data_IF_143321725073
#
_entry.id   IF_143321725073
#
_cell.length_a   1.000
_cell.length_b   1.000
_cell.length_c   1.000
_cell.angle_alpha   90.00
_cell.angle_beta   90.00
_cell.angle_gamma   90.00
#
_symmetry.space_group_name_H-M   'P 1'
#
loop_
_entity.id
_entity.type
_entity.pdbx_description
1 polymer ?
#
# COMPACT_ATOMS: atom_id res chain seq x y z
N UNK A 1 -9.79 2.15 -9.10
CA UNK A 1 -10.05 2.27 -7.41
C UNK A 1 -10.22 3.22 -7.27
N UNK A 2 -10.92 3.89 -6.35
CA UNK A 2 -11.29 5.10 -5.29
C UNK A 2 -10.41 5.11 -3.98
N UNK A 3 -9.61 5.72 -3.93
CA UNK A 3 -8.60 5.56 -2.37
C UNK A 3 -9.47 6.15 -1.29
N UNK A 4 -10.51 6.89 -2.18
CA UNK A 4 -11.10 7.75 -0.79
C UNK A 4 -12.95 7.50 0.24
N UNK A 5 -12.61 5.56 -0.11
CA UNK A 5 -13.45 5.14 0.24
C UNK A 5 -12.88 4.00 1.57
N UNK A 6 -11.52 4.18 1.62
CA UNK A 6 -10.91 3.35 2.84
C UNK A 6 -10.41 4.29 3.72
N UNK A 7 -10.34 3.97 4.63
CA UNK A 7 -9.17 4.28 5.82
C UNK A 7 -7.98 3.12 5.81
N UNK A 8 -6.66 3.87 5.85
CA UNK A 8 -5.29 3.51 5.62
C UNK A 8 -4.83 3.23 6.85
N UNK A 9 -4.39 2.16 6.73
CA UNK A 9 -3.55 1.97 8.20
C UNK A 9 -2.34 1.43 7.67
N UNK A 10 -1.17 2.79 8.38
CA UNK A 10 0.15 2.96 8.10
C UNK A 10 0.59 1.65 8.83
N UNK A 11 2.18 1.25 8.18
CA UNK A 11 3.27 0.57 9.16
C UNK A 11 4.32 1.54 9.52
N UNK A 12 4.39 2.54 9.40
CA UNK A 12 5.03 3.62 10.05
C UNK A 12 6.59 3.19 9.70
N UNK A 13 6.94 2.79 8.24
CA UNK A 13 8.05 2.18 7.94
C UNK A 13 8.63 3.95 6.96
N UNK A 14 9.49 3.85 6.58
CA UNK A 14 10.65 5.14 5.94
C UNK A 14 9.79 5.27 4.93
N UNK A 15 9.09 6.14 4.98
CA UNK A 15 8.26 6.97 3.46
C UNK A 15 8.21 8.62 3.87
N UNK A 16 8.62 9.21 2.85
CA UNK A 16 8.59 10.44 2.76
C UNK A 16 8.20 11.69 1.64
N UNK A 17 7.99 12.66 1.79
CA UNK A 17 7.34 14.00 1.09
C UNK A 17 8.66 14.62 0.85
N UNK A 18 9.11 14.95 -0.45
CA UNK A 18 10.02 15.85 -0.49
C UNK A 18 9.74 17.16 -0.22
N UNK A 19 10.20 18.17 0.39
CA UNK A 19 9.64 19.49 0.98
C UNK A 19 10.68 20.37 1.01
N UNK A 20 10.95 21.52 0.04
CA UNK A 20 12.84 22.25 -0.23
C UNK A 20 13.78 21.72 -0.52
N UNK A 21 13.92 20.68 -0.62
CA UNK A 21 15.18 19.55 -0.51
C UNK A 21 14.97 18.47 0.66
N UNK A 22 14.43 19.02 1.72
CA UNK A 22 14.36 18.25 2.60
C UNK A 22 12.66 17.07 2.32
N UNK A 23 13.60 15.78 3.34
CA UNK A 23 13.04 14.69 3.48
C UNK A 23 12.33 14.85 5.08
N UNK A 24 10.27 14.62 4.60
CA UNK A 24 10.00 15.15 5.70
C UNK A 24 8.95 13.35 6.14
N UNK A 25 8.81 13.19 7.00
CA UNK A 25 8.01 11.73 7.25
C UNK A 25 6.85 11.97 6.07
N UNK A 26 6.26 10.67 5.73
CA UNK A 26 5.48 11.00 4.67
C UNK A 26 4.44 10.77 5.91
N UNK A 27 3.56 9.96 7.15
CA UNK A 27 2.71 10.12 8.50
C UNK A 27 3.74 10.33 9.44
N UNK A 28 3.01 10.67 10.26
CA UNK A 28 3.39 11.22 11.75
C UNK A 28 3.69 9.78 12.82
N UNK A 29 4.10 9.95 13.46
CA UNK A 29 4.58 9.08 14.24
C UNK A 29 3.21 8.57 15.12
N UNK A 30 2.47 8.95 15.06
CA UNK A 30 1.03 8.88 15.90
C UNK A 30 0.14 8.48 14.85
N UNK A 31 0.38 8.91 13.67
CA UNK A 31 -0.65 8.69 12.25
C UNK A 31 -0.13 7.10 11.72
N UNK A 32 -1.69 6.20 12.53
CA UNK A 32 -1.40 4.73 12.55
C UNK A 32 -2.31 4.64 11.66
N UNK A 33 -3.69 5.33 11.31
CA UNK A 33 -4.75 5.83 10.40
C UNK A 33 -4.79 6.54 9.90
N UNK A 34 -5.18 6.88 8.44
CA UNK A 34 -5.30 8.27 7.43
C UNK A 34 -6.46 7.76 6.86
N UNK A 35 -7.25 8.79 7.10
CA UNK A 35 -8.88 8.86 5.91
C UNK A 35 -8.26 8.88 4.28
N UNK A 36 -8.72 8.15 3.77
CA UNK A 36 -8.86 7.73 1.96
C UNK A 36 -8.47 9.32 1.63
N UNK A 37 -9.56 10.36 1.47
CA UNK A 37 -9.12 11.47 1.52
C UNK A 37 -8.00 12.60 1.82
N UNK A 38 -7.90 11.94 2.78
CA UNK A 38 -6.77 12.84 3.04
C UNK A 38 -5.00 12.09 2.51
N UNK A 39 -5.19 11.31 2.67
CA UNK A 39 -4.33 10.40 1.97
C UNK A 39 -3.94 10.68 0.34
N UNK A 40 -5.29 10.92 -0.13
CA UNK A 40 -5.23 11.59 -2.00
C UNK A 40 -4.70 12.69 -1.68
N UNK A 41 -4.79 13.80 -0.84
CA UNK A 41 -4.11 15.14 -0.78
C UNK A 41 -2.54 14.79 -0.18
N UNK A 42 -2.89 14.02 0.42
CA UNK A 42 -0.87 14.34 0.18
C UNK A 42 0.10 13.21 -0.36
N UNK A 43 -0.69 12.70 -1.40
CA UNK A 43 -0.05 12.38 -2.36
C UNK A 43 0.05 12.95 -3.49
N UNK A 44 -0.72 13.97 -4.09
CA UNK A 44 -1.39 14.70 -4.43
C UNK A 44 0.07 16.31 -4.53
N UNK A 45 -0.09 16.59 -3.33
CA UNK A 45 0.41 18.09 -2.98
C UNK A 45 2.31 17.79 -3.58
N UNK A 46 2.77 16.55 -3.17
CA UNK A 46 4.36 17.49 -3.16
C UNK A 46 5.21 15.61 -3.61
N UNK A 47 6.06 15.57 -4.43
CA UNK A 47 6.76 14.16 -4.63
C UNK A 47 6.93 13.09 -3.24
N UNK A 48 6.47 12.08 -4.02
CA UNK A 48 6.99 11.68 -2.42
C UNK A 48 8.40 10.45 -2.67
N UNK A 49 9.03 9.91 -1.62
CA UNK A 49 10.15 9.28 -1.73
C UNK A 49 9.94 8.09 -0.68
N UNK A 50 9.54 7.60 -1.07
CA UNK A 50 9.16 5.74 -0.66
C UNK A 50 10.22 4.70 -0.25
N UNK A 51 10.98 4.79 0.15
CA UNK A 51 11.94 3.49 0.83
C UNK A 51 11.28 2.19 1.16
N UNK A 52 10.15 2.20 2.28
CA UNK A 52 9.87 1.12 2.55
C UNK A 52 8.25 1.89 3.08
N UNK A 53 7.26 1.57 2.76
CA UNK A 53 5.66 1.41 3.00
C UNK A 53 4.98 0.40 2.98
N UNK A 54 4.21 0.02 4.26
CA UNK A 54 3.31 -0.98 3.87
C UNK A 54 2.14 -0.11 4.42
N UNK A 55 0.42 -0.15 3.67
CA UNK A 55 -0.53 0.17 3.54
C UNK A 55 -1.44 -0.62 3.57
N UNK A 56 -2.35 -1.13 4.36
CA UNK A 56 -3.60 -1.38 4.77
C UNK A 56 -5.20 -1.02 4.52
N UNK A 57 -6.22 -1.21 3.27
CA UNK A 57 -7.10 -0.49 3.05
C UNK A 57 -8.55 -1.17 3.59
N UNK A 58 -9.22 -0.43 4.52
CA UNK A 58 -10.40 -0.98 5.11
C UNK A 58 -11.67 -0.27 4.58
N UNK A 59 -12.49 -0.68 4.37
CA UNK A 59 -14.11 0.23 4.51
C UNK A 59 -14.32 0.69 5.74
N UNK A 60 -14.30 -0.01 6.55
CA UNK A 60 -14.55 0.44 8.24
C UNK A 60 -13.35 1.46 8.87
N UNK A 61 -13.57 1.93 10.12
CA UNK A 61 -12.59 2.78 10.92
C UNK A 61 -11.57 1.84 11.90
N UNK A 62 -12.45 0.28 12.20
CA UNK A 62 -12.09 -0.53 12.78
C UNK A 62 -10.83 -1.87 11.95
N UNK A 63 -9.85 -1.23 12.06
CA UNK A 63 -8.40 -1.73 11.60
C UNK A 63 -8.03 -2.51 12.38
N UNK A 64 -7.63 -3.94 11.95
CA UNK A 64 -6.87 -4.77 12.37
C UNK A 64 -5.44 -4.91 11.93
N UNK A 65 -4.48 -5.24 12.64
CA UNK A 65 -2.95 -5.57 11.80
C UNK A 65 -3.01 -6.65 11.22
N UNK A 66 -2.80 -6.98 9.76
CA UNK A 66 -2.83 -8.01 9.03
C UNK A 66 -1.05 -8.63 8.71
N UNK A 67 -0.76 -9.18 9.27
CA UNK A 67 0.64 -10.00 9.17
C UNK A 67 1.35 -10.61 8.15
N UNK A 68 0.27 -11.73 7.73
CA UNK A 68 0.51 -12.66 7.15
C UNK A 68 -0.35 -12.72 5.55
N UNK A 69 -0.53 -13.72 4.46
CA UNK A 69 -1.52 -14.05 3.57
C UNK A 69 -2.35 -14.69 4.12
N UNK A 70 -2.55 -15.62 5.40
CA UNK A 70 -3.81 -16.39 5.85
C UNK A 70 -4.77 -15.32 6.47
N UNK A 71 -3.82 -14.17 7.08
CA UNK A 71 -5.04 -12.96 8.37
C UNK A 71 -5.53 -12.05 7.47
N UNK A 72 -4.62 -12.22 5.86
CA UNK A 72 -5.00 -10.90 4.76
C UNK A 72 -6.74 -11.82 4.28
N UNK A 73 -6.41 -12.78 4.13
CA UNK A 73 -7.55 -13.71 3.69
C UNK A 73 -8.50 -13.55 4.37
N UNK A 74 -8.42 -13.64 5.54
CA UNK A 74 -9.65 -13.83 7.09
C UNK A 74 -10.16 -12.37 7.17
N UNK A 75 -9.31 -11.63 6.97
CA UNK A 75 -9.87 -9.63 7.34
C UNK A 75 -10.58 -9.38 6.61
N UNK A 76 -11.05 -8.06 7.24
CA UNK A 76 -11.79 -7.10 6.39
C UNK A 76 -10.72 -6.32 5.80
N UNK A 77 -9.36 -6.73 5.62
CA UNK A 77 -8.75 -6.11 4.36
C UNK A 77 -9.03 -6.20 3.51
N UNK A 78 -9.61 -5.22 2.50
CA UNK A 78 -9.48 -5.37 1.08
C UNK A 78 -8.32 -5.34 -0.38
N UNK A 79 -7.05 -4.46 0.75
CA UNK A 79 -6.08 -4.37 -0.60
C UNK A 79 -4.86 -3.96 0.65
N UNK A 80 -4.08 -4.26 0.70
CA UNK A 80 -2.70 -4.39 0.95
C UNK A 80 -1.46 -3.88 -0.14
N UNK A 81 -0.99 -2.81 0.22
CA UNK A 81 -0.36 -1.90 -1.13
C UNK A 81 1.36 -2.09 -0.21
N UNK A 82 2.18 -2.36 -1.05
CA UNK A 82 3.70 -2.44 -0.27
C UNK A 82 4.71 -1.86 -1.32
N UNK A 83 5.62 -1.02 -0.67
CA UNK A 83 6.80 -0.62 -1.19
C UNK A 83 7.92 -1.34 -0.61
N UNK A 84 8.95 -1.84 -1.85
CA UNK A 84 10.28 -1.97 -0.95
C UNK A 84 11.60 -1.50 -1.63
N UNK A 85 12.49 -0.79 -0.83
CA UNK A 85 13.81 -0.27 -1.79
C UNK A 85 12.90 0.17 -2.91
N UNK A 86 12.27 1.78 -3.00
CA UNK A 86 11.72 2.63 -3.74
C UNK A 86 11.51 1.89 -5.56
N UNK A 87 11.37 0.26 -5.70
CA UNK A 87 11.50 0.00 -6.98
C UNK A 87 10.69 -1.51 -7.10
N UNK A 88 10.13 -2.15 -5.83
CA UNK A 88 9.59 -3.05 -6.01
C UNK A 88 8.05 -2.94 -4.89
N UNK A 89 7.29 -2.84 -6.30
CA UNK A 89 5.93 -2.86 -5.62
C UNK A 89 4.70 -3.70 -5.54
N UNK A 90 4.13 -4.57 -4.33
CA UNK A 90 3.50 -5.80 -4.30
C UNK A 90 1.81 -5.33 -3.78
N UNK A 91 0.90 -5.78 -4.43
CA UNK A 91 -0.25 -5.22 -4.14
C UNK A 91 -1.45 -6.69 -4.13
N UNK A 92 -1.74 -7.02 -3.32
CA UNK A 92 -2.47 -7.70 -2.72
C UNK A 92 -4.35 -7.15 -2.43
N UNK A 93 -4.99 -8.05 -3.44
CA UNK A 93 -6.27 -7.09 -3.30
C UNK A 93 -7.23 -8.49 -3.53
N UNK A 94 -8.42 -8.42 -2.58
CA UNK A 94 -9.46 -9.27 -2.66
C UNK A 94 -10.06 -9.15 -4.05
N UNK A 95 -10.56 -8.45 -4.11
CA UNK A 95 -10.96 -8.42 -5.87
C UNK A 95 -10.64 -8.30 -6.81
N UNK A 96 -10.93 -8.83 -7.34
CA UNK A 96 -10.60 -9.78 -8.99
C UNK A 96 -10.60 -8.92 -10.10
N UNK A 97 -11.68 -8.22 -10.36
CA UNK A 97 -12.08 -7.05 -11.12
C UNK A 97 -11.21 -5.42 -11.40
N UNK A 98 -10.50 -5.48 -9.47
CA UNK A 98 -9.56 -4.64 -9.17
C UNK A 98 -8.65 -4.85 -9.84
N UNK A 99 -8.17 -5.99 -9.45
CA UNK A 99 -6.86 -6.70 -9.83
C UNK A 99 -6.24 -6.37 -11.09
N UNK A 100 -7.03 -6.82 -12.09
CA UNK A 100 -7.32 -6.75 -13.47
C UNK A 100 -7.24 -5.31 -14.17
N UNK A 101 -7.68 -4.28 -13.34
CA UNK A 101 -7.54 -3.29 -13.94
C UNK A 101 -6.07 -2.63 -13.50
N UNK A 102 -5.94 -3.09 -11.74
CA UNK A 102 -4.81 -2.35 -11.59
C UNK A 102 -3.25 -2.85 -12.50
N UNK A 103 -3.62 -4.20 -13.12
CA UNK A 103 -2.60 -4.57 -13.82
C UNK A 103 -2.39 -4.33 -15.58
N UNK A 104 -3.28 -3.75 -16.15
CA UNK A 104 -3.66 -2.44 -16.77
C UNK A 104 -3.51 -1.21 -16.95
N UNK A 105 -3.51 -0.49 -15.48
CA UNK A 105 -3.29 0.55 -15.72
C UNK A 105 -1.32 0.58 -15.14
N UNK A 106 -1.13 -0.61 -14.38
CA UNK A 106 0.50 -0.69 -14.13
C UNK A 106 1.73 -0.64 -15.50
N UNK A 107 0.84 -1.34 -16.85
CA UNK A 107 0.99 -1.31 -17.94
C UNK A 107 1.14 -0.30 -18.48
N UNK A 108 0.37 0.74 -18.44
CA UNK A 108 0.08 1.83 -19.15
C UNK A 108 0.51 2.47 -18.86
N UNK A 109 1.39 2.71 -17.59
CA UNK A 109 2.49 3.69 -16.74
C UNK A 109 3.68 3.16 -16.91
N UNK A 110 3.72 2.08 -18.06
CA UNK A 110 5.11 2.02 -18.71
C UNK A 110 5.92 1.14 -17.13
N UNK A 111 5.32 0.58 -16.17
CA UNK A 111 5.82 -0.21 -15.06
C UNK A 111 6.95 -1.49 -15.69
N UNK A 112 7.67 -2.26 -15.94
CA UNK A 112 8.31 -2.88 -16.02
C UNK A 112 7.87 -4.17 -15.08
N UNK A 113 8.02 -5.28 -15.74
CA UNK A 113 7.98 -7.01 -14.87
C UNK A 113 6.92 -6.98 -14.10
N UNK A 114 5.71 -6.38 -14.63
CA UNK A 114 4.64 -6.34 -13.85
C UNK A 114 3.60 -8.03 -14.45
N UNK A 115 3.66 -8.61 -13.11
CA UNK A 115 2.89 -10.34 -13.17
C UNK A 115 1.89 -10.27 -11.92
N UNK A 116 1.04 -11.12 -12.03
CA UNK A 116 0.51 -11.38 -10.50
C UNK A 116 0.94 -12.43 -10.02
N UNK A 117 0.85 -11.91 -8.52
CA UNK A 117 1.52 -13.07 -7.44
C UNK A 117 0.07 -14.18 -7.29
N UNK A 118 0.68 -15.51 -7.77
CA UNK A 118 0.13 -16.74 -7.43
C UNK A 118 0.96 -17.65 -6.15
N UNK A 119 0.30 -18.84 -5.84
CA UNK A 119 0.92 -19.57 -4.78
C UNK A 119 2.33 -20.42 -5.73
N UNK A 120 2.02 -20.33 -7.34
CA UNK A 120 3.37 -21.09 -6.80
C UNK A 120 4.34 -20.05 -7.43
N UNK A 121 4.20 -18.50 -7.43
CA UNK A 121 5.55 -18.11 -7.78
C UNK A 121 5.59 -16.82 -6.41
N UNK A 122 5.04 -16.72 -5.21
CA UNK A 122 5.05 -16.50 -4.45
C UNK A 122 5.44 -17.07 -2.99
N UNK A 123 6.30 -16.98 -2.42
CA UNK A 123 6.59 -17.58 -1.08
C UNK A 123 6.35 -16.97 0.23
N UNK A 124 6.66 -15.81 -0.07
CA UNK A 124 6.13 -14.56 1.34
C UNK A 124 5.26 -15.05 1.75
N UNK A 125 5.49 -15.71 3.16
CA UNK A 125 4.81 -15.61 4.16
C UNK A 125 4.01 -14.53 5.07
N UNK A 126 4.97 -13.49 5.05
CA UNK A 126 4.83 -12.28 5.54
C UNK A 126 4.18 -10.88 5.00
N UNK A 127 3.35 -9.94 5.16
CA UNK A 127 2.90 -8.89 4.49
C UNK A 127 3.61 -7.49 5.36
N UNK A 128 4.08 -7.36 5.97
CA UNK A 128 4.59 -6.28 6.81
C UNK A 128 6.39 -6.15 6.25
N UNK A 129 6.63 -5.28 6.25
CA UNK A 129 8.17 -4.78 5.82
C UNK A 129 8.98 -5.22 6.83
N UNK A 130 9.03 -5.39 7.98
CA UNK A 130 10.01 -5.87 8.96
C UNK A 130 9.41 -7.46 9.16
N UNK A 131 10.23 -8.56 8.57
CA UNK A 131 9.91 -10.31 9.35
C UNK A 131 10.48 -10.45 10.65
#
# INVERSE_FOLDING_TARGET
>A
MDVTIYHWKNGGEESYIVRKQELVPLFSEDEKVIDGFQLRQRMKESPQYLIFLSLQAYRTEEVQEVKTYEEFLESDCELIFRVIDSSYITMYVKDQEQIERLYVNAKNYGFENVSYITDENDCETTLTVWG
#
